data_IF_412937763561
#
_entry.id   IF_412937763561
#
_cell.length_a   1.000
_cell.length_b   1.000
_cell.length_c   1.000
_cell.angle_alpha   90.00
_cell.angle_beta   90.00
_cell.angle_gamma   90.00
#
_symmetry.space_group_name_H-M   'P 1'
#
loop_
_entity.id
_entity.type
_entity.pdbx_description
1 polymer ?
#
# COMPACT_ATOMS: atom_id res chain seq x y z
N UNK A 1 -14.50 24.25 -41.09
CA UNK A 1 -14.51 22.85 -40.23
C UNK A 1 -15.88 23.38 -40.48
N UNK A 2 -16.45 21.91 -41.18
CA UNK A 2 -17.85 20.93 -40.82
C UNK A 2 -17.87 20.54 -39.58
N UNK A 3 -18.86 21.12 -38.61
CA UNK A 3 -19.49 20.68 -37.10
C UNK A 3 -19.73 19.23 -37.14
N UNK A 4 -19.09 18.31 -37.08
CA UNK A 4 -19.17 16.64 -36.78
C UNK A 4 -19.67 16.65 -35.69
N UNK A 5 -21.29 16.92 -35.24
CA UNK A 5 -22.00 16.57 -34.36
C UNK A 5 -21.88 15.44 -33.74
N UNK A 6 -21.51 15.32 -32.57
CA UNK A 6 -21.10 13.65 -32.12
C UNK A 6 -22.70 13.17 -32.19
N UNK A 7 -22.98 12.52 -32.84
CA UNK A 7 -23.98 11.76 -33.00
C UNK A 7 -24.38 10.69 -31.48
N UNK A 8 -25.09 11.25 -30.99
CA UNK A 8 -25.08 11.18 -29.39
C UNK A 8 -26.34 9.85 -29.61
N UNK A 9 -25.44 8.67 -29.41
CA UNK A 9 -26.16 7.49 -29.59
C UNK A 9 -27.15 7.80 -28.28
N UNK A 10 -28.36 8.01 -28.44
CA UNK A 10 -29.70 8.18 -27.32
C UNK A 10 -29.58 7.07 -26.99
N UNK A 11 -29.39 6.30 -25.67
CA UNK A 11 -29.38 4.77 -24.72
C UNK A 11 -30.63 4.12 -24.85
N UNK A 12 -31.57 5.36 -24.47
CA UNK A 12 -32.80 4.94 -24.22
C UNK A 12 -33.90 4.64 -25.17
N UNK A 13 -33.98 5.27 -26.38
CA UNK A 13 -34.21 4.43 -27.70
C UNK A 13 -34.02 3.33 -27.97
N UNK A 14 -32.86 2.76 -27.80
CA UNK A 14 -32.05 1.63 -28.20
C UNK A 14 -32.70 0.58 -27.23
N UNK A 15 -32.34 0.64 -26.02
CA UNK A 15 -33.29 -0.10 -24.97
C UNK A 15 -34.28 -0.86 -24.43
N UNK A 16 -35.34 0.21 -25.45
CA UNK A 16 -36.62 0.35 -25.34
C UNK A 16 -37.01 -0.74 -26.51
N UNK A 17 -36.76 -0.77 -27.58
CA UNK A 17 -36.72 -1.84 -28.31
C UNK A 17 -36.17 -3.07 -28.14
N UNK A 18 -35.21 -2.95 -27.91
CA UNK A 18 -34.71 -4.39 -27.60
C UNK A 18 -35.03 -4.97 -25.93
N UNK A 19 -35.73 -3.93 -25.46
CA UNK A 19 -36.13 -4.94 -23.88
C UNK A 19 -37.81 -5.20 -24.57
N UNK A 20 -38.39 -5.03 -25.88
CA UNK A 20 -39.36 -5.85 -26.35
C UNK A 20 -38.55 -7.50 -26.84
N UNK A 21 -37.92 -7.82 -27.39
CA UNK A 21 -37.31 -8.87 -28.21
C UNK A 21 -37.47 -9.92 -27.04
N UNK A 22 -38.66 -11.39 -28.15
CA UNK A 22 -38.08 -12.42 -27.12
C UNK A 22 -36.71 -13.21 -27.18
N UNK A 23 -36.41 -13.84 -26.19
CA UNK A 23 -35.07 -14.40 -25.91
C UNK A 23 -34.89 -15.56 -27.30
N UNK A 24 -34.08 -15.88 -27.87
CA UNK A 24 -32.82 -15.28 -27.35
C UNK A 24 -32.60 -14.27 -28.49
N UNK A 25 -33.19 -13.52 -29.05
CA UNK A 25 -32.30 -12.47 -30.19
C UNK A 25 -32.36 -11.06 -28.82
N UNK A 26 -32.80 -10.95 -28.06
CA UNK A 26 -32.88 -10.23 -27.01
C UNK A 26 -31.51 -9.57 -26.47
N UNK A 27 -30.89 -11.05 -26.01
CA UNK A 27 -29.26 -11.19 -25.64
C UNK A 27 -28.74 -10.77 -27.25
N UNK A 28 -28.78 -11.29 -28.06
CA UNK A 28 -27.87 -10.82 -29.54
C UNK A 28 -28.05 -9.71 -29.77
N UNK A 29 -28.88 -8.90 -30.22
CA UNK A 29 -28.85 -7.41 -30.00
C UNK A 29 -27.92 -6.87 -28.77
N UNK A 30 -28.36 -7.11 -27.56
CA UNK A 30 -27.79 -6.27 -26.32
C UNK A 30 -26.11 -6.46 -26.52
N UNK A 31 -25.95 -7.52 -27.05
CA UNK A 31 -24.48 -8.09 -27.31
C UNK A 31 -23.63 -7.35 -28.34
N UNK A 32 -24.20 -6.96 -29.48
CA UNK A 32 -24.01 -6.31 -30.52
C UNK A 32 -23.59 -4.72 -30.25
N UNK A 33 -24.85 -4.37 -29.30
CA UNK A 33 -24.86 -2.78 -28.55
C UNK A 33 -23.55 -2.63 -27.56
N UNK A 34 -23.17 -4.04 -27.19
CA UNK A 34 -21.93 -3.58 -25.70
C UNK A 34 -21.11 -3.98 -26.82
N UNK A 35 -20.43 -4.57 -27.59
CA UNK A 35 -19.53 -4.38 -28.33
C UNK A 35 -19.03 -3.35 -28.95
N UNK A 36 -20.21 -2.21 -29.60
CA UNK A 36 -20.08 -1.53 -30.33
C UNK A 36 -19.80 -0.23 -29.36
N UNK A 37 -20.38 0.26 -28.33
CA UNK A 37 -20.00 0.85 -27.21
C UNK A 37 -18.47 0.81 -26.54
N UNK A 38 -17.69 -0.62 -26.59
CA UNK A 38 -16.62 -0.88 -26.48
C UNK A 38 -15.66 -0.59 -27.03
N UNK A 39 -16.15 -0.81 -28.29
CA UNK A 39 -15.34 -0.02 -29.77
C UNK A 39 -15.28 1.51 -29.97
N UNK A 40 -16.49 2.03 -29.61
CA UNK A 40 -16.45 3.43 -29.25
C UNK A 40 -15.63 4.16 -27.93
N UNK A 41 -15.65 3.76 -26.63
CA UNK A 41 -14.57 3.84 -25.50
C UNK A 41 -13.28 3.53 -26.39
N UNK A 42 -12.64 2.24 -26.67
CA UNK A 42 -11.61 2.14 -27.09
C UNK A 42 -11.42 2.87 -27.97
N UNK A 43 -12.16 2.99 -29.12
CA UNK A 43 -11.41 4.16 -30.28
C UNK A 43 -11.45 6.34 -29.36
N UNK A 44 -11.82 6.06 -28.72
CA UNK A 44 -11.84 7.49 -27.77
C UNK A 44 -10.67 7.51 -27.01
N UNK A 45 -10.41 6.38 -26.65
CA UNK A 45 -9.14 6.31 -25.33
C UNK A 45 -7.82 6.35 -26.32
N UNK A 46 -8.01 5.91 -27.62
CA UNK A 46 -6.90 6.26 -28.61
C UNK A 46 -7.04 7.43 -29.12
N UNK A 47 -7.64 7.75 -29.23
CA UNK A 47 -8.06 9.26 -29.97
C UNK A 47 -7.55 10.53 -28.86
N UNK A 48 -7.70 10.03 -27.41
CA UNK A 48 -7.30 10.99 -26.33
C UNK A 48 -6.08 10.83 -26.13
N UNK A 49 -5.33 9.54 -26.56
CA UNK A 49 -3.64 9.35 -26.14
C UNK A 49 -3.01 10.33 -27.25
N UNK A 50 -3.37 10.01 -28.74
CA UNK A 50 -2.85 10.69 -29.39
C UNK A 50 -3.29 12.18 -29.44
N UNK A 51 -4.15 12.89 -29.14
CA UNK A 51 -4.41 14.17 -29.11
C UNK A 51 -3.16 14.64 -27.53
N UNK A 52 -3.43 14.07 -26.71
CA UNK A 52 -2.58 14.31 -25.59
C UNK A 52 -1.16 14.35 -26.06
N UNK A 53 -0.82 13.29 -26.92
CA UNK A 53 0.52 13.21 -27.44
C UNK A 53 1.17 14.54 -28.55
N UNK A 54 0.01 14.82 -29.62
CA UNK A 54 0.07 16.19 -30.51
C UNK A 54 -0.09 17.45 -29.43
N UNK A 55 -0.57 17.31 -28.50
CA UNK A 55 -0.79 18.64 -28.04
C UNK A 55 1.04 18.47 -26.83
N UNK A 56 1.34 18.14 -26.38
CA UNK A 56 2.80 17.53 -25.95
C UNK A 56 3.40 18.25 -26.95
N UNK A 57 3.41 17.22 -28.19
CA UNK A 57 4.23 17.49 -29.27
C UNK A 57 4.08 19.04 -30.15
N UNK A 58 5.07 19.63 -29.50
CA UNK A 58 5.51 21.32 -29.88
C UNK A 58 4.55 22.15 -28.44
N UNK A 59 3.81 21.94 -27.94
CA UNK A 59 3.42 23.45 -26.52
C UNK A 59 4.76 23.43 -26.15
N UNK A 60 6.30 22.89 -26.07
CA UNK A 60 7.33 23.20 -25.50
C UNK A 60 8.16 24.49 -26.42
N UNK A 61 8.15 24.43 -27.90
CA UNK A 61 8.76 24.48 -28.75
C UNK A 61 8.47 26.46 -28.85
N UNK A 62 7.66 27.08 -28.37
CA UNK A 62 7.68 28.69 -28.53
C UNK A 62 8.39 28.96 -27.19
N UNK A 63 8.53 28.32 -26.03
CA UNK A 63 9.23 28.09 -24.64
C UNK A 63 10.89 27.85 -24.82
N UNK A 64 11.10 26.85 -25.76
CA UNK A 64 12.21 26.57 -26.18
C UNK A 64 13.99 27.74 -26.27
N UNK A 65 13.07 28.48 -27.18
CA UNK A 65 13.73 30.20 -27.33
C UNK A 65 14.37 31.02 -26.44
N UNK A 66 13.37 30.81 -25.33
CA UNK A 66 13.08 31.48 -24.23
C UNK A 66 14.12 31.25 -23.13
N UNK A 67 14.75 30.00 -23.43
CA UNK A 67 15.24 29.35 -22.21
C UNK A 67 16.89 29.29 -22.35
N UNK A 68 17.83 29.60 -21.01
CA UNK A 68 18.90 29.76 -21.19
C UNK A 68 19.60 28.33 -21.33
N UNK A 69 19.71 28.14 -22.84
CA UNK A 69 20.42 26.40 -22.64
C UNK A 69 21.54 25.81 -21.80
N UNK A 70 22.61 26.86 -22.07
CA UNK A 70 23.93 26.26 -21.23
C UNK A 70 23.59 26.38 -19.47
N UNK A 71 22.68 27.30 -19.12
CA UNK A 71 22.39 27.32 -17.66
C UNK A 71 21.30 26.14 -17.25
N UNK A 72 20.38 25.76 -17.90
CA UNK A 72 19.41 24.56 -17.56
C UNK A 72 20.51 23.81 -18.12
N UNK A 73 20.81 23.55 -18.94
CA UNK A 73 22.31 22.38 -18.68
C UNK A 73 23.04 22.15 -17.31
N UNK A 74 23.96 23.36 -17.06
CA UNK A 74 24.41 23.38 -15.64
C UNK A 74 23.13 23.12 -14.61
N UNK A 75 22.11 23.83 -14.53
CA UNK A 75 21.42 23.38 -13.67
C UNK A 75 20.79 22.23 -13.22
N UNK A 76 20.71 21.16 -14.24
CA UNK A 76 20.70 19.59 -14.52
C UNK A 76 21.53 19.08 -14.04
N UNK A 77 22.85 19.23 -14.42
CA UNK A 77 24.26 18.80 -14.17
C UNK A 77 24.39 18.97 -12.30
N UNK A 78 24.31 20.15 -11.82
CA UNK A 78 24.45 20.47 -10.56
C UNK A 78 23.26 19.74 -9.55
N UNK A 79 22.05 19.65 -9.83
CA UNK A 79 21.22 19.37 -9.99
C UNK A 79 20.74 17.11 -9.39
N UNK A 80 21.56 16.70 -10.32
CA UNK A 80 21.70 15.18 -10.69
C UNK A 80 22.93 15.39 -9.21
N UNK A 81 24.17 16.15 -9.72
CA UNK A 81 24.83 15.38 -8.64
C UNK A 81 24.76 16.06 -7.06
N UNK A 82 23.44 16.95 -6.65
CA UNK A 82 22.85 16.85 -5.73
C UNK A 82 22.61 15.82 -5.18
N UNK A 83 21.09 15.52 -5.92
CA UNK A 83 20.66 14.13 -6.16
C UNK A 83 21.63 12.77 -5.74
N UNK A 84 22.62 12.84 -6.32
CA UNK A 84 23.52 11.65 -6.01
C UNK A 84 24.27 11.66 -4.93
N UNK A 85 24.82 13.00 -4.12
CA UNK A 85 25.23 12.90 -3.05
C UNK A 85 23.71 12.76 -1.38
N UNK A 86 23.15 13.71 -1.97
CA UNK A 86 22.10 12.89 -0.92
C UNK A 86 21.73 11.67 -1.10
N UNK A 87 21.64 10.53 -2.19
CA UNK A 87 21.34 9.60 -1.88
C UNK A 87 22.65 8.42 -1.71
N UNK A 88 23.73 8.54 -2.02
CA UNK A 88 24.68 8.53 -0.89
C UNK A 88 25.07 8.58 0.44
N UNK A 89 24.80 9.78 0.95
CA UNK A 89 24.60 10.32 2.66
C UNK A 89 23.47 9.02 2.82
N UNK A 90 22.35 8.83 2.45
CA UNK A 90 21.62 8.29 3.01
C UNK A 90 21.73 6.93 3.05
N UNK A 91 22.32 6.36 1.94
CA UNK A 91 22.32 4.76 1.59
C UNK A 91 23.62 4.71 3.38
N UNK A 92 24.71 5.00 3.41
CA UNK A 92 25.35 5.52 4.22
C UNK A 92 24.83 5.34 5.60
N UNK A 93 23.98 6.17 5.87
CA UNK A 93 23.27 6.39 7.09
C UNK A 93 22.79 4.99 7.21
N UNK A 94 21.90 4.38 6.28
CA UNK A 94 20.47 3.37 6.54
C UNK A 94 21.71 2.22 6.80
N UNK A 95 22.65 1.95 6.34
CA UNK A 95 24.07 1.05 6.97
C UNK A 95 24.06 1.32 7.76
N UNK A 96 24.28 2.05 8.69
CA UNK A 96 24.96 2.48 10.62
C UNK A 96 23.52 1.88 11.20
N UNK A 97 22.09 2.36 10.53
CA UNK A 97 20.38 2.16 10.86
C UNK A 97 20.68 0.75 11.20
N UNK A 98 20.61 -0.27 10.02
CA UNK A 98 20.93 -1.50 9.47
C UNK A 98 21.78 -2.34 10.83
N UNK A 99 22.80 -1.95 10.79
CA UNK A 99 23.61 -2.65 12.33
C UNK A 99 22.97 -2.23 13.21
N UNK A 100 22.14 -1.06 13.70
CA UNK A 100 22.05 -0.70 15.24
C UNK A 100 20.40 -1.39 15.07
N UNK A 101 19.52 -1.89 14.40
CA UNK A 101 18.21 -2.46 14.15
C UNK A 101 18.74 -3.90 14.72
N UNK A 102 20.16 -4.45 14.26
CA UNK A 102 20.59 -5.88 14.72
C UNK A 102 20.94 -5.95 16.11
N UNK A 103 21.69 -4.72 16.46
CA UNK A 103 22.06 -5.12 17.77
C UNK A 103 21.70 -5.58 18.97
N UNK A 104 22.32 -6.25 19.35
CA UNK A 104 21.97 -6.95 21.18
C UNK A 104 21.46 -5.88 21.85
N UNK A 105 21.53 -5.27 22.27
CA UNK A 105 21.36 -3.78 22.97
C UNK A 105 19.83 -3.24 22.88
N UNK A 106 19.45 -3.21 21.49
CA UNK A 106 18.15 -2.86 20.60
C UNK A 106 17.74 -4.03 20.99
N UNK A 107 17.71 -5.17 20.71
CA UNK A 107 16.99 -6.29 20.37
C UNK A 107 16.61 -6.97 22.24
N UNK A 108 17.46 -7.08 22.90
CA UNK A 108 17.26 -6.75 24.62
C UNK A 108 16.23 -6.56 24.91
N UNK A 109 16.46 -4.99 24.64
CA UNK A 109 15.60 -3.77 24.86
C UNK A 109 14.26 -3.96 24.32
N UNK A 110 14.17 -4.72 23.20
CA UNK A 110 13.10 -4.89 22.46
C UNK A 110 11.96 -6.37 23.16
N UNK A 111 13.07 -7.32 24.01
CA UNK A 111 12.95 -8.42 24.79
C UNK A 111 11.84 -7.90 26.15
N UNK A 112 12.15 -6.41 26.68
CA UNK A 112 10.96 -6.14 28.05
C UNK A 112 9.63 -5.98 27.65
N UNK A 113 9.32 -5.86 26.11
CA UNK A 113 8.07 -6.01 26.05
C UNK A 113 7.56 -7.02 26.34
N UNK A 114 6.24 -7.38 27.17
CA UNK A 114 5.87 -8.35 27.61
C UNK A 114 4.86 -9.15 26.53
N UNK A 115 4.78 -10.44 26.25
CA UNK A 115 4.23 -10.79 24.92
C UNK A 115 3.09 -11.20 25.35
N UNK A 116 2.26 -11.03 26.59
CA UNK A 116 1.30 -11.33 26.94
C UNK A 116 0.76 -9.78 27.38
N UNK A 117 0.98 -8.96 27.35
CA UNK A 117 0.15 -7.36 27.21
C UNK A 117 0.20 -7.16 26.40
N UNK A 118 -1.39 -6.64 26.09
CA UNK A 118 -1.71 -6.03 24.32
C UNK A 118 -0.90 -4.53 24.41
N UNK A 119 -0.88 -3.69 25.51
CA UNK A 119 -0.45 -2.35 25.60
C UNK A 119 1.22 -1.64 25.34
N UNK A 120 1.91 -3.84 25.92
CA UNK A 120 2.95 -3.45 25.80
C UNK A 120 3.37 -4.01 23.73
N UNK A 121 2.91 -4.99 23.54
CA UNK A 121 2.34 -4.41 21.74
C UNK A 121 2.43 -3.62 20.85
N UNK A 122 1.51 -3.13 21.38
CA UNK A 122 0.98 -1.69 20.74
C UNK A 122 1.88 -0.51 21.13
N UNK A 123 2.82 -0.31 22.16
CA UNK A 123 4.14 0.36 22.07
C UNK A 123 5.05 -0.17 21.52
N UNK A 124 5.63 -1.81 21.30
CA UNK A 124 6.41 -2.16 20.74
C UNK A 124 6.29 -2.10 19.48
N UNK A 125 5.01 -2.17 18.51
CA UNK A 125 4.55 -1.62 17.60
C UNK A 125 5.19 -0.35 16.40
N UNK A 126 4.66 0.52 17.73
CA UNK A 126 5.13 2.18 17.56
C UNK A 126 6.46 2.59 17.55
N UNK A 127 7.12 1.71 18.31
CA UNK A 127 8.82 1.98 18.26
C UNK A 127 9.57 1.55 17.32
N UNK A 128 9.28 -0.05 16.73
CA UNK A 128 9.30 -0.54 15.84
C UNK A 128 9.00 -0.23 14.36
N UNK A 129 8.56 0.97 14.28
CA UNK A 129 7.84 1.38 13.33
C UNK A 129 8.09 3.00 12.99
N UNK A 130 8.79 3.80 14.25
CA UNK A 130 9.69 4.57 13.80
C UNK A 130 11.15 4.02 13.59
N UNK A 131 11.41 3.07 14.15
CA UNK A 131 12.68 2.27 14.24
C UNK A 131 13.25 2.35 12.33
N UNK A 132 11.73 1.83 11.64
CA UNK A 132 12.04 1.57 10.47
C UNK A 132 11.60 2.23 9.38
N UNK A 133 10.91 3.56 10.19
CA UNK A 133 10.54 4.97 8.96
C UNK A 133 11.42 5.00 8.52
N UNK A 134 11.31 5.42 7.26
CA UNK A 134 12.02 5.47 5.97
C UNK A 134 13.38 4.65 5.53
N UNK A 135 13.46 3.43 5.78
CA UNK A 135 14.40 2.49 5.87
C UNK A 135 14.53 1.98 4.38
N UNK A 136 12.87 1.94 3.98
CA UNK A 136 12.97 1.27 2.51
C UNK A 136 13.06 2.31 1.09
N UNK A 137 13.69 3.68 1.88
CA UNK A 137 13.94 4.51 0.42
C UNK A 137 15.68 4.46 -0.06
N UNK A 138 16.10 3.39 0.90
CA UNK A 138 17.82 3.41 0.56
C UNK A 138 17.93 1.77 0.02
N UNK A 139 18.73 1.16 -0.75
CA UNK A 139 18.66 -0.12 -1.00
C UNK A 139 19.57 -1.12 0.00
N UNK A 140 20.30 -0.60 0.88
CA UNK A 140 20.56 -1.68 1.84
C UNK A 140 19.40 -1.79 2.42
N UNK A 141 18.40 -0.79 3.16
CA UNK A 141 16.64 -0.73 4.00
C UNK A 141 16.20 -2.05 2.96
N UNK A 142 16.22 -1.63 1.91
CA UNK A 142 15.35 -2.53 0.78
C UNK A 142 15.56 -3.97 0.82
N UNK A 143 16.83 -4.43 0.96
CA UNK A 143 17.80 -5.49 0.72
C UNK A 143 17.13 -6.12 2.27
N UNK A 144 17.57 -5.30 3.72
CA UNK A 144 17.15 -5.54 5.09
C UNK A 144 15.73 -6.15 4.99
N UNK A 145 14.55 -5.22 4.72
CA UNK A 145 13.45 -5.87 5.11
C UNK A 145 13.15 -6.79 4.06
N UNK A 146 13.39 -7.14 2.83
CA UNK A 146 13.13 -8.24 1.79
C UNK A 146 14.09 -9.29 2.30
N UNK A 147 14.77 -9.63 2.86
CA UNK A 147 15.35 -10.50 3.89
C UNK A 147 14.60 -10.92 4.75
N UNK A 148 13.96 -9.82 5.44
CA UNK A 148 13.07 -10.13 6.74
C UNK A 148 11.93 -11.24 6.72
N UNK A 149 11.07 -10.73 4.98
CA UNK A 149 10.10 -10.81 4.62
C UNK A 149 10.29 -12.44 3.86
N UNK A 150 11.41 -13.02 3.70
CA UNK A 150 11.88 -13.97 3.17
C UNK A 150 12.21 -15.33 4.09
N UNK A 151 12.54 -14.43 5.27
CA UNK A 151 13.01 -15.58 6.24
C UNK A 151 11.52 -16.30 6.71
N UNK A 152 10.66 -15.88 6.78
CA UNK A 152 9.12 -16.25 7.04
C UNK A 152 9.03 -16.67 8.30
N UNK A 153 9.72 -16.17 9.36
CA UNK A 153 9.27 -16.34 10.80
C UNK A 153 9.18 -15.11 11.67
N UNK A 154 8.65 -14.92 12.67
CA UNK A 154 8.93 -14.05 13.39
C UNK A 154 10.18 -14.17 14.51
N UNK A 155 11.24 -14.54 14.06
CA UNK A 155 12.84 -14.52 14.83
C UNK A 155 12.84 -13.03 15.69
N UNK A 156 13.60 -13.48 17.41
CA UNK A 156 14.01 -12.22 17.37
C UNK A 156 14.22 -10.77 17.10
N UNK A 157 15.39 -11.25 15.79
CA UNK A 157 16.22 -10.02 14.90
C UNK A 157 15.12 -9.77 13.83
N UNK A 158 13.90 -9.98 14.02
CA UNK A 158 12.91 -10.14 12.72
C UNK A 158 11.96 -9.32 13.37
N UNK A 159 12.10 -7.95 13.53
CA UNK A 159 10.84 -7.16 13.36
C UNK A 159 9.93 -6.72 13.03
N UNK A 160 9.86 -6.95 11.96
CA UNK A 160 8.96 -7.21 10.59
C UNK A 160 7.46 -8.24 11.11
N UNK A 161 8.19 -8.98 11.24
CA UNK A 161 7.18 -10.32 11.54
C UNK A 161 6.82 -10.11 13.10
N UNK A 162 7.52 -9.82 13.66
CA UNK A 162 7.06 -9.69 15.53
C UNK A 162 6.12 -8.17 15.23
N UNK A 163 6.50 -7.14 14.82
CA UNK A 163 5.42 -6.21 14.97
C UNK A 163 3.98 -6.60 14.02
N UNK A 164 4.27 -7.39 13.33
CA UNK A 164 2.67 -7.74 12.71
C UNK A 164 2.04 -8.55 13.98
N UNK A 165 2.42 -9.56 14.30
CA UNK A 165 1.90 -10.03 15.65
C UNK A 165 2.15 -9.58 16.84
N UNK A 166 2.33 -8.48 17.26
CA UNK A 166 2.03 -6.81 18.12
C UNK A 166 3.40 -7.66 19.18
N UNK A 167 4.46 -8.36 19.12
CA UNK A 167 4.91 -8.86 19.96
C UNK A 167 4.48 -10.11 20.81
N UNK A 168 3.12 -10.52 20.36
CA UNK A 168 2.27 -11.59 21.30
C UNK A 168 2.71 -12.59 21.52
N UNK A 169 3.10 -13.29 22.36
CA UNK A 169 4.22 -15.33 21.84
C UNK A 169 2.68 -16.03 21.50
N UNK A 170 1.39 -15.86 21.70
CA UNK A 170 0.12 -17.05 20.80
C UNK A 170 0.50 -16.27 19.45
N UNK A 171 0.14 -14.60 19.34
CA UNK A 171 0.00 -14.74 17.56
C UNK A 171 1.39 -14.66 17.13
N UNK A 172 2.43 -14.76 17.87
CA UNK A 172 3.81 -14.92 16.68
C UNK A 172 3.95 -16.45 16.50
N UNK A 173 3.39 -17.21 17.40
CA UNK A 173 2.92 -18.68 17.00
C UNK A 173 2.43 -19.12 15.90
N UNK A 174 1.38 -18.63 16.23
CA UNK A 174 0.06 -18.86 15.18
C UNK A 174 0.37 -18.13 13.72
N UNK A 175 1.23 -17.29 13.95
CA UNK A 175 1.87 -16.40 12.54
C UNK A 175 2.75 -17.37 12.48
N UNK A 176 3.72 -17.84 12.89
CA UNK A 176 5.08 -18.80 12.55
C UNK A 176 4.47 -20.06 11.60
N UNK A 177 3.56 -20.04 12.16
CA UNK A 177 2.72 -21.75 11.25
C UNK A 177 2.41 -21.40 10.10
N UNK A 178 1.79 -20.32 9.66
CA UNK A 178 0.48 -19.86 8.44
C UNK A 178 2.31 -19.40 7.58
N UNK A 179 2.96 -18.59 8.09
CA UNK A 179 4.11 -18.54 7.05
C UNK A 179 5.04 -19.61 6.93
N UNK A 180 4.77 -20.83 7.38
CA UNK A 180 5.69 -22.00 7.01
C UNK A 180 4.83 -22.98 6.18
N UNK A 181 3.37 -22.27 6.72
CA UNK A 181 2.19 -23.48 5.56
C UNK A 181 2.76 -22.63 3.84
N UNK A 182 2.50 -20.96 4.22
CA UNK A 182 2.52 -20.26 2.55
C UNK A 182 3.85 -20.70 2.04
N UNK A 183 5.26 -20.80 2.99
CA UNK A 183 6.52 -20.88 2.64
C UNK A 183 6.13 -22.34 1.86
N UNK A 184 5.53 -23.49 2.19
CA UNK A 184 5.15 -24.67 1.34
C UNK A 184 4.70 -24.59 0.24
N UNK A 185 3.86 -23.83 -0.13
CA UNK A 185 2.92 -23.66 -1.11
C UNK A 185 3.88 -22.06 -2.28
N UNK A 186 4.84 -21.62 -2.40
CA UNK A 186 5.36 -20.17 -2.78
C UNK A 186 5.65 -21.04 -4.14
N UNK A 187 5.66 -22.00 -4.99
CA UNK A 187 5.62 -22.36 -6.30
C UNK A 187 4.53 -21.79 -6.80
N UNK A 188 3.42 -21.73 -6.26
CA UNK A 188 1.83 -21.64 -6.68
C UNK A 188 2.12 -19.89 -6.40
N UNK A 189 2.05 -18.84 -7.07
CA UNK A 189 1.24 -17.64 -6.96
C UNK A 189 -0.11 -17.82 -6.64
N UNK A 190 -0.52 -18.53 -5.38
CA UNK A 190 -2.11 -18.98 -5.12
C UNK A 190 -2.62 -17.70 -5.21
N UNK A 191 -2.73 -17.33 -6.23
CA UNK A 191 -4.27 -15.69 -6.55
C UNK A 191 -4.79 -16.85 -5.21
N UNK A 192 -5.41 -15.90 -4.68
CA UNK A 192 -6.32 -16.09 -3.43
C UNK A 192 -7.65 -16.84 -3.56
N UNK A 193 -7.85 -17.39 -4.94
CA UNK A 193 -9.39 -18.06 -5.24
C UNK A 193 -8.84 -19.55 -5.45
N UNK A 194 -7.72 -20.17 -4.61
CA UNK A 194 -7.56 -21.29 -4.80
C UNK A 194 -6.84 -22.20 -3.79
N UNK A 195 -7.03 -21.16 -2.17
CA UNK A 195 -6.95 -21.94 -0.93
C UNK A 195 -8.09 -21.48 -0.80
N UNK A 196 -9.06 -22.64 0.58
CA UNK A 196 -9.98 -21.69 1.29
C UNK A 196 -9.27 -20.93 1.97
N UNK A 197 -8.69 -19.51 1.40
CA UNK A 197 -8.34 -18.50 2.07
C UNK A 197 -9.10 -18.10 3.53
N UNK A 198 -10.09 -17.92 3.12
CA UNK A 198 -11.10 -17.53 4.44
C UNK A 198 -11.11 -18.50 5.80
N UNK A 199 -11.17 -19.85 5.22
CA UNK A 199 -11.18 -21.36 6.11
C UNK A 199 -9.87 -21.02 7.05
N UNK A 200 -8.86 -20.72 6.09
CA UNK A 200 -6.79 -21.01 6.59
C UNK A 200 -6.68 -19.87 7.20
N UNK A 201 -6.96 -18.52 6.30
CA UNK A 201 -6.41 -17.28 7.11
C UNK A 201 -7.59 -17.06 8.32
N UNK A 202 -8.69 -17.53 8.91
CA UNK A 202 -9.54 -17.16 9.57
C UNK A 202 -9.01 -18.13 11.12
N UNK A 203 -8.15 -19.18 10.70
CA UNK A 203 -7.99 -20.22 11.74
C UNK A 203 -6.80 -20.01 11.87
N UNK A 204 -5.85 -19.88 11.40
CA UNK A 204 -4.38 -19.54 11.29
C UNK A 204 -3.97 -18.26 11.78
N UNK A 205 -4.87 -16.95 11.88
CA UNK A 205 -4.62 -15.97 12.17
C UNK A 205 -5.74 -15.59 13.21
N UNK A 206 -5.97 -16.19 14.12
CA UNK A 206 -7.29 -15.59 14.62
C UNK A 206 -6.64 -14.93 16.07
N UNK A 207 -5.62 -15.42 16.98
CA UNK A 207 -4.86 -14.60 17.85
C UNK A 207 -4.17 -13.56 17.35
N UNK A 208 -3.89 -13.01 16.08
CA UNK A 208 -3.48 -12.37 15.46
C UNK A 208 -4.48 -11.16 15.68
N UNK A 209 -5.60 -11.79 14.46
CA UNK A 209 -7.01 -11.09 15.50
C UNK A 209 -7.56 -10.21 16.24
N UNK A 210 -7.29 -11.11 17.28
CA UNK A 210 -7.92 -10.88 18.46
C UNK A 210 -7.27 -9.77 19.23
N UNK A 211 -5.61 -10.00 18.96
CA UNK A 211 -4.83 -9.22 19.56
C UNK A 211 -5.25 -7.40 18.80
N UNK A 212 -5.34 -7.58 17.77
CA UNK A 212 -5.70 -6.05 17.03
C UNK A 212 -6.87 -5.43 17.38
N UNK A 213 -8.03 -6.66 17.58
CA UNK A 213 -9.35 -6.21 18.70
C UNK A 213 -9.15 -5.74 19.96
N UNK A 214 -8.42 -5.85 21.12
CA UNK A 214 -7.98 -5.54 21.69
C UNK A 214 -7.00 -4.47 21.86
N UNK A 215 -6.14 -4.10 21.02
CA UNK A 215 -5.94 -2.87 21.06
C UNK A 215 -6.60 -1.82 20.63
N UNK A 216 -7.34 -2.06 19.90
CA UNK A 216 -8.29 -0.76 19.09
C UNK A 216 -9.29 -0.94 20.26
N UNK A 217 -9.72 -1.79 21.07
CA UNK A 217 -10.34 -1.57 22.66
C UNK A 217 -9.71 -0.75 23.16
N UNK A 218 -8.49 -1.01 23.71
CA UNK A 218 -7.98 -0.17 24.42
C UNK A 218 -7.81 1.13 24.41
N UNK A 219 -7.48 1.81 22.58
CA UNK A 219 -6.95 3.20 22.26
C UNK A 219 -8.54 3.41 22.35
N UNK A 220 -9.53 3.17 21.99
CA UNK A 220 -10.85 3.89 22.18
C UNK A 220 -11.73 4.18 23.50
N UNK A 221 -10.88 3.14 24.51
CA UNK A 221 -10.93 3.37 26.39
C UNK A 221 -10.53 4.54 26.52
N UNK A 222 -9.30 4.21 26.19
CA UNK A 222 -8.10 5.44 26.18
C UNK A 222 -8.53 6.72 26.19
N UNK A 223 -8.83 7.23 24.74
CA UNK A 223 -9.61 8.32 24.65
C UNK A 223 -10.88 8.43 24.86
N UNK A 224 -11.63 7.85 25.36
CA UNK A 224 -13.14 7.92 26.48
C UNK A 224 -12.33 8.38 27.84
N UNK A 225 -11.58 8.00 28.10
CA UNK A 225 -10.80 8.56 29.84
C UNK A 225 -9.93 10.11 29.74
N UNK A 226 -9.58 10.47 28.85
CA UNK A 226 -9.06 11.91 28.78
C UNK A 226 -10.23 12.84 27.85
N UNK A 227 -11.13 12.18 27.77
CA UNK A 227 -12.12 13.38 27.79
C UNK A 227 -12.98 13.42 28.84
N UNK A 228 -13.02 12.31 29.94
CA UNK A 228 -12.80 12.51 31.31
C UNK A 228 -12.70 13.50 32.06
N UNK A 229 -11.40 13.84 32.22
CA UNK A 229 -10.68 13.92 32.71
C UNK A 229 -10.72 16.25 33.05
N UNK A 230 -11.39 16.35 32.33
CA UNK A 230 -11.29 17.51 32.08
C UNK A 230 -12.60 18.35 32.10
N UNK A 231 -13.47 18.46 32.98
CA UNK A 231 -14.75 18.15 33.75
C UNK A 231 -14.36 19.30 34.75
N UNK A 232 -14.52 20.82 34.87
CA UNK A 232 -13.73 21.68 36.11
C UNK A 232 -15.01 21.01 36.94
N UNK A 233 -15.02 20.99 37.97
CA UNK A 233 -15.72 20.75 39.34
C UNK A 233 -16.17 21.88 39.63
N UNK A 234 -17.08 22.13 39.29
CA UNK A 234 -17.85 23.89 39.23
C UNK A 234 -18.78 23.68 41.02
N UNK A 235 -17.75 23.54 41.48
CA UNK A 235 -18.37 23.62 43.31
C UNK A 235 -18.65 25.15 43.25
N UNK A 236 -20.09 25.17 43.42
CA UNK A 236 -20.97 26.30 43.34
C UNK A 236 -21.44 26.68 45.14
N UNK A 237 -20.51 27.18 45.90
CA UNK A 237 -21.11 27.93 46.99
C UNK A 237 -21.70 26.99 48.08
#
# INVERSE_FOLDING_TARGET
MKDISPRVIDPDHLLHRVNRLPEPQRSEELAKARLKADELVRARGRAGRKNVAYARAGAWKKYESRLDKPLLEKFKKNYQAFQDEVARIAEERTEDLVLWLESKSLLDAFSEFHGKNVHDGMVFDDQVGRALFGVNHSLVGQRKIAAWVDDMQATESNLIWRAMALNQVDAMRELDSYLKEASAHNDKRVLASSLGWDTVFQKSLKSVADVYKKAIAETCCSSSSMYFSDQPTTSLR
#
